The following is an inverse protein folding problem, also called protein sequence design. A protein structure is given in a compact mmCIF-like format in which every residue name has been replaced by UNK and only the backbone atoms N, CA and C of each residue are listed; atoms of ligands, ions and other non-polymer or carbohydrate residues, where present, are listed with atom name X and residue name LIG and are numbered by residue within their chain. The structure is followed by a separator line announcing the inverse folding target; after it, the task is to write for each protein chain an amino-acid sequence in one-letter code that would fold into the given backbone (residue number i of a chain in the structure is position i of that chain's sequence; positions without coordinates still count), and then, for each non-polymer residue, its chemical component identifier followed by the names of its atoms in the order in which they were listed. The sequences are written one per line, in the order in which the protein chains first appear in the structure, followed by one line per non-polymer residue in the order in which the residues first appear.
data_IF_487466554096
#
_entry.id   IF_487466554096
#
_cell.length_a   1.000
_cell.length_b   1.000
_cell.length_c   1.000
_cell.angle_alpha   90.00
_cell.angle_beta   90.00
_cell.angle_gamma   90.00
#
_symmetry.space_group_name_H-M   'P 1'
#
loop_
_entity.id
_entity.type
_entity.pdbx_description
1 polymer ?
#
# COMPACT_ATOMS: atom_id res chain seq x y z
N UNK A 1 7.62 8.58 8.43
CA UNK A 1 6.72 9.41 7.86
C UNK A 1 5.41 9.06 8.03
N UNK A 2 5.16 8.21 7.14
CA UNK A 2 3.31 7.54 6.98
C UNK A 2 2.37 7.82 8.72
N UNK A 3 3.12 6.61 9.58
CA UNK A 3 3.07 6.38 10.35
C UNK A 3 3.00 7.48 11.43
N UNK A 4 3.82 8.23 11.37
CA UNK A 4 3.88 9.81 12.30
C UNK A 4 2.62 10.58 11.42
N UNK A 5 1.98 10.85 10.43
CA UNK A 5 0.99 11.27 9.82
C UNK A 5 -0.16 10.94 10.39
N UNK A 6 -0.64 9.51 10.12
CA UNK A 6 -1.92 8.59 10.54
C UNK A 6 -1.77 9.04 12.72
N UNK A 7 -1.09 9.04 13.00
CA UNK A 7 -0.92 8.93 14.41
C UNK A 7 -0.87 10.43 15.14
N UNK A 8 -0.52 11.57 14.40
CA UNK A 8 -0.33 12.83 14.86
C UNK A 8 -0.87 13.81 13.78
N UNK A 9 -1.31 13.56 12.42
CA UNK A 9 -1.59 14.23 11.59
C UNK A 9 -0.60 15.15 11.07
N UNK A 10 -1.06 16.19 10.00
CA UNK A 10 -0.14 16.80 9.67
C UNK A 10 -0.55 17.83 8.61
N UNK A 11 -0.68 19.59 8.68
CA UNK A 11 -0.99 20.56 8.05
C UNK A 11 -2.61 20.64 8.30
N UNK A 12 -3.40 20.35 7.15
CA UNK A 12 -4.69 20.32 6.97
C UNK A 12 -5.53 18.80 7.59
N UNK A 13 -4.51 17.78 7.58
CA UNK A 13 -4.73 16.27 7.43
C UNK A 13 -5.24 16.23 9.39
N UNK A 14 -5.88 15.94 10.00
CA UNK A 14 -5.91 15.56 11.14
C UNK A 14 -5.23 14.40 11.74
N UNK A 15 -5.19 14.22 13.04
CA UNK A 15 -4.78 12.94 13.42
C UNK A 15 -5.60 11.85 13.21
N UNK A 16 -5.13 10.44 13.40
CA UNK A 16 -6.48 9.41 13.12
C UNK A 16 -6.10 8.24 14.00
N UNK A 17 -5.42 8.41 15.42
CA UNK A 17 -4.76 8.10 16.57
C UNK A 17 -5.59 6.97 17.23
N UNK A 18 -6.88 7.98 17.42
CA UNK A 18 -8.13 7.23 18.19
C UNK A 18 -9.12 6.62 17.58
N UNK A 19 -9.14 7.03 16.28
CA UNK A 19 -9.82 5.81 15.28
C UNK A 19 -9.65 4.55 14.75
N UNK A 20 -7.79 4.56 14.57
CA UNK A 20 -7.11 3.53 14.13
C UNK A 20 -6.52 3.07 14.94
N UNK A 21 -6.28 1.49 15.44
CA UNK A 21 -5.01 0.86 16.20
C UNK A 21 -3.99 0.66 15.17
N UNK A 22 -2.82 0.57 15.93
CA UNK A 22 -1.45 0.67 15.69
C UNK A 22 -1.26 -0.05 14.80
N UNK A 23 -1.66 -1.60 15.01
CA UNK A 23 -1.48 -2.74 14.15
C UNK A 23 -2.08 -2.34 12.59
N UNK A 24 -3.39 -1.78 12.91
CA UNK A 24 -3.77 -1.15 11.37
C UNK A 24 -3.31 0.24 10.83
N UNK A 25 -2.96 0.88 11.63
CA UNK A 25 -2.12 1.94 10.72
C UNK A 25 -0.79 0.95 9.55
N UNK A 26 0.08 0.19 10.54
CA UNK A 26 0.81 -0.11 9.73
C UNK A 26 0.40 -1.30 8.08
N UNK A 27 -0.88 -2.11 8.39
CA UNK A 27 -1.95 -2.63 7.58
C UNK A 27 -1.39 -1.77 6.23
N UNK A 28 -2.34 -0.48 6.95
CA UNK A 28 -2.50 0.89 5.85
C UNK A 28 -1.20 1.21 5.15
N UNK A 29 -0.71 1.13 5.64
CA UNK A 29 0.71 2.33 5.07
C UNK A 29 1.14 0.38 4.18
N UNK A 30 1.40 -0.16 4.49
CA UNK A 30 1.45 -1.48 3.44
C UNK A 30 1.01 -1.78 2.41
N UNK A 31 -0.20 -1.50 2.45
CA UNK A 31 -1.50 -1.89 1.46
C UNK A 31 -0.97 0.12 0.56
N UNK A 32 -0.97 1.10 1.03
CA UNK A 32 -0.70 2.58 0.35
C UNK A 32 0.70 2.28 -0.50
N UNK A 33 2.13 1.59 0.45
CA UNK A 33 3.13 1.19 -0.73
C UNK A 33 2.79 0.20 -1.55
N UNK A 34 2.34 -0.99 -1.67
CA UNK A 34 1.79 -1.73 -2.63
C UNK A 34 0.66 -1.07 -3.88
N UNK A 35 0.06 -0.17 -3.54
CA UNK A 35 -0.50 0.55 -4.11
C UNK A 35 0.90 1.07 -5.34
N UNK A 36 1.56 1.69 -4.29
CA UNK A 36 2.63 3.11 -5.03
C UNK A 36 3.47 2.02 -6.32
N UNK A 37 3.83 0.58 -5.71
CA UNK A 37 4.27 -0.17 -6.55
C UNK A 37 3.84 -0.22 -7.60
N UNK A 38 2.13 -0.85 -7.79
CA UNK A 38 1.39 -1.46 -8.37
C UNK A 38 1.37 -0.11 -10.03
N UNK A 39 1.27 0.87 -9.47
CA UNK A 39 0.80 2.48 -10.19
C UNK A 39 2.88 2.45 -10.90
N UNK A 40 3.97 1.62 -10.89
CA UNK A 40 5.18 1.92 -11.50
C UNK A 40 5.52 0.18 -11.63
N UNK A 41 5.00 -0.55 -11.80
CA UNK A 41 5.51 -1.98 -11.64
C UNK A 41 5.88 -2.21 -13.13
N UNK A 42 7.16 -2.29 -13.54
CA UNK A 42 7.31 -2.91 -14.54
C UNK A 42 7.45 -4.51 -14.63
N UNK A 43 7.31 -5.08 -15.87
CA UNK A 43 7.09 -6.41 -16.25
C UNK A 43 8.53 -7.35 -15.64
N UNK A 44 9.61 -6.81 -15.33
CA UNK A 44 10.63 -7.01 -14.86
C UNK A 44 10.33 -7.58 -13.37
N UNK A 45 9.75 -6.55 -12.68
CA UNK A 45 9.28 -6.42 -11.22
C UNK A 45 8.46 -7.97 -10.73
N UNK A 46 7.55 -8.85 -11.65
CA UNK A 46 7.09 -9.75 -11.92
C UNK A 46 7.32 -11.06 -11.61
N UNK A 47 7.70 -11.98 -10.43
CA UNK A 47 8.32 -13.00 -11.22
C UNK A 47 8.37 -13.76 -12.31
N UNK A 48 8.95 -14.73 -13.10
CA UNK A 48 8.90 -15.13 -14.21
C UNK A 48 7.80 -16.20 -14.09
N UNK A 49 7.58 -16.90 -12.79
CA UNK A 49 6.48 -17.99 -12.60
C UNK A 49 4.84 -17.21 -13.00
N UNK A 50 5.30 -16.42 -12.45
CA UNK A 50 3.49 -14.81 -12.47
C UNK A 50 3.67 -14.67 -13.90
N UNK A 51 4.46 -14.20 -14.62
CA UNK A 51 4.38 -13.43 -16.10
C UNK A 51 3.81 -14.02 -16.76
N UNK A 52 3.58 -15.12 -16.77
CA UNK A 52 2.68 -16.12 -18.02
C UNK A 52 1.40 -16.31 -17.42
N UNK A 53 1.01 -15.79 -15.93
CA UNK A 53 -0.39 -15.95 -16.26
C UNK A 53 -1.37 -14.23 -16.37
N UNK A 54 -0.27 -13.05 -16.48
CA UNK A 54 -1.28 -12.22 -16.76
C UNK A 54 -1.56 -11.81 -18.06
N UNK A 55 -1.85 -12.96 -19.22
CA UNK A 55 -2.19 -13.08 -20.42
C UNK A 55 -3.55 -13.90 -20.33
N UNK A 56 -3.93 -14.68 -19.24
CA UNK A 56 -4.98 -15.68 -19.13
C UNK A 56 -6.01 -14.85 -18.82
N UNK A 57 -7.40 -14.86 -19.56
CA UNK A 57 -8.54 -14.48 -18.47
C UNK A 57 -9.06 -14.78 -17.35
N UNK A 58 -9.36 -14.00 -16.33
CA UNK A 58 -10.15 -14.47 -15.47
C UNK A 58 -10.76 -16.43 -15.55
N UNK A 59 -10.91 -17.40 -15.24
CA UNK A 59 -12.21 -18.19 -15.20
C UNK A 59 -13.38 -17.51 -14.01
#
# INVERSE_FOLDING_TARGET
HFFDVITNGQRTMPPYASQVAVRDRWAIIAYIRALQLSQNARIEDVPAEERNRLGEPPK
#
